data_IF_611582662906
#
_entry.id   IF_611582662906
#
_cell.length_a   1.000
_cell.length_b   1.000
_cell.length_c   1.000
_cell.angle_alpha   90.00
_cell.angle_beta   90.00
_cell.angle_gamma   90.00
#
_symmetry.space_group_name_H-M   'P 1'
#
loop_
_entity.id
_entity.type
_entity.pdbx_description
1 polymer ?
#
# COMPACT_ATOMS: atom_id res chain seq x y z
N UNK A 1 -2.01 27.19 2.18
CA UNK A 1 -1.51 27.31 0.60
C UNK A 1 -0.62 25.72 0.79
N UNK A 2 -0.70 25.07 -0.43
CA UNK A 2 -0.01 23.98 -0.18
C UNK A 2 1.34 24.45 -0.88
N UNK A 3 2.33 23.64 -0.07
CA UNK A 3 3.55 23.51 -0.82
C UNK A 3 4.12 23.93 -2.44
N UNK A 4 5.14 25.01 -2.63
CA UNK A 4 4.84 24.90 -3.77
C UNK A 4 5.77 23.68 -4.84
N UNK A 5 5.28 22.66 -5.49
CA UNK A 5 6.27 21.45 -6.65
C UNK A 5 7.80 21.31 -5.75
N UNK A 6 8.29 22.41 -6.55
CA UNK A 6 9.87 22.98 -6.31
C UNK A 6 10.18 22.57 -4.74
N UNK A 7 9.61 23.23 -3.54
CA UNK A 7 9.74 22.44 -2.15
C UNK A 7 9.83 21.08 -1.76
N UNK A 8 9.33 20.46 -2.83
CA UNK A 8 9.15 18.57 -2.31
C UNK A 8 10.34 18.61 -2.49
N UNK A 9 11.17 18.35 -2.34
CA UNK A 9 12.61 17.49 -2.51
C UNK A 9 12.90 18.01 -1.47
N UNK A 10 13.20 19.32 -0.92
CA UNK A 10 13.69 19.62 0.21
C UNK A 10 12.80 19.24 1.30
N UNK A 11 11.26 18.96 1.69
CA UNK A 11 10.84 18.53 2.78
C UNK A 11 10.40 17.30 2.57
N UNK A 12 11.38 16.47 1.47
CA UNK A 12 11.72 15.01 1.71
C UNK A 12 13.07 14.28 1.98
N UNK A 13 13.69 15.51 1.98
CA UNK A 13 15.52 15.14 2.28
C UNK A 13 15.47 15.82 3.41
N UNK A 14 14.70 16.87 3.89
CA UNK A 14 14.86 16.89 5.57
C UNK A 14 14.29 16.03 6.22
N UNK A 15 15.53 15.46 7.45
CA UNK A 15 14.73 14.62 9.11
C UNK A 15 13.76 15.57 10.02
N UNK A 16 13.81 16.94 9.66
CA UNK A 16 13.19 17.69 10.68
C UNK A 16 11.82 17.66 9.96
N UNK A 17 11.66 17.36 8.91
CA UNK A 17 10.13 17.25 8.13
C UNK A 17 9.41 16.38 8.60
N UNK A 18 9.78 15.20 8.94
CA UNK A 18 9.66 13.89 8.52
C UNK A 18 8.56 13.64 10.41
N UNK A 19 7.40 15.07 10.54
CA UNK A 19 6.29 14.86 11.09
C UNK A 19 5.51 15.06 9.99
N UNK A 20 4.15 14.16 11.11
CA UNK A 20 2.48 14.36 10.43
C UNK A 20 1.70 15.55 11.31
N UNK A 21 1.33 15.78 10.70
CA UNK A 21 -0.36 16.82 10.97
C UNK A 21 -0.92 16.35 12.28
N UNK A 22 -1.39 16.81 13.16
CA UNK A 22 -2.12 16.65 14.05
C UNK A 22 -3.25 15.72 13.76
N UNK A 23 -4.15 16.30 11.81
CA UNK A 23 -5.52 16.06 11.46
C UNK A 23 -5.60 14.69 10.71
N UNK A 24 -4.26 13.85 11.41
CA UNK A 24 -4.18 12.35 10.55
C UNK A 24 -3.63 11.42 12.14
N UNK A 25 -4.20 11.80 12.88
CA UNK A 25 -4.52 11.16 14.55
C UNK A 25 -5.36 10.64 15.59
N UNK A 26 -4.89 9.49 16.10
CA UNK A 26 -5.64 8.80 17.23
C UNK A 26 -7.41 8.49 16.77
N UNK A 27 -8.25 9.20 15.76
CA UNK A 27 -9.65 8.73 15.59
C UNK A 27 -9.84 7.44 15.30
N UNK A 28 -9.17 6.99 14.47
CA UNK A 28 -9.37 5.32 13.93
C UNK A 28 -8.30 4.42 14.51
N UNK A 29 -8.80 3.47 15.77
CA UNK A 29 -8.26 2.48 16.40
C UNK A 29 -6.67 2.60 16.61
N UNK A 30 -6.25 1.21 16.99
CA UNK A 30 -4.82 1.02 17.54
C UNK A 30 -4.00 1.53 16.90
N UNK A 31 -2.77 1.63 17.69
CA UNK A 31 -1.70 2.74 16.95
C UNK A 31 -1.30 1.96 15.51
N UNK A 32 -1.09 2.61 14.65
CA UNK A 32 -0.62 1.90 13.00
C UNK A 32 0.40 2.96 12.55
N UNK A 33 1.05 2.75 12.02
CA UNK A 33 1.97 3.93 11.22
C UNK A 33 1.44 4.89 10.85
N UNK A 34 0.20 4.96 10.27
CA UNK A 34 -0.68 6.23 9.59
C UNK A 34 -0.97 7.11 10.55
N UNK A 35 -1.48 6.93 11.79
CA UNK A 35 -1.70 7.55 12.91
C UNK A 35 -0.19 8.14 13.60
N UNK A 36 0.36 7.25 13.82
CA UNK A 36 1.78 7.38 14.39
C UNK A 36 2.58 9.18 14.68
N UNK A 37 2.21 9.29 15.02
CA UNK A 37 2.66 11.13 14.91
C UNK A 37 3.86 11.45 15.77
N UNK A 38 5.08 10.66 16.94
CA UNK A 38 5.85 10.60 17.29
C UNK A 38 6.73 10.05 16.37
N UNK A 39 8.02 10.82 16.06
CA UNK A 39 8.63 10.34 14.84
C UNK A 39 9.81 8.79 15.19
N UNK A 40 10.78 9.11 16.34
CA UNK A 40 10.58 7.76 17.09
C UNK A 40 9.76 6.67 17.24
N UNK A 41 8.67 6.69 17.60
CA UNK A 41 7.86 5.84 17.27
C UNK A 41 7.67 5.16 16.15
N UNK A 42 7.35 6.18 15.37
CA UNK A 42 7.42 5.87 13.52
C UNK A 42 8.16 5.46 12.91
N UNK A 43 9.26 5.76 13.08
CA UNK A 43 10.78 5.27 12.90
C UNK A 43 11.01 3.33 13.35
N UNK A 44 10.28 3.12 14.69
CA UNK A 44 10.88 1.94 15.18
C UNK A 44 9.63 1.15 14.32
N UNK A 45 8.06 1.56 14.14
CA UNK A 45 7.22 0.88 13.57
C UNK A 45 7.84 0.27 11.83
N UNK A 46 7.95 1.63 11.60
CA UNK A 46 8.55 1.64 9.78
C UNK A 46 9.82 0.94 9.68
N UNK A 47 10.27 0.57 10.77
CA UNK A 47 11.86 -0.65 10.79
C UNK A 47 11.00 -2.02 10.60
N UNK A 48 10.32 -2.00 11.46
CA UNK A 48 9.65 -3.33 11.60
C UNK A 48 8.94 -3.84 10.78
N UNK A 49 7.99 -3.32 9.48
CA UNK A 49 7.78 -3.44 8.35
C UNK A 49 8.64 -3.38 7.52
N UNK A 50 9.81 -2.76 7.85
CA UNK A 50 10.91 -2.61 6.44
C UNK A 50 11.79 -3.89 6.38
N UNK A 51 11.70 -5.12 7.43
CA UNK A 51 12.30 -6.25 7.23
C UNK A 51 11.16 -7.38 6.14
N UNK A 52 9.89 -7.05 6.27
CA UNK A 52 9.65 -8.10 5.37
C UNK A 52 8.90 -7.23 3.99
N UNK A 53 8.78 -5.61 3.84
CA UNK A 53 8.56 -5.41 2.93
C UNK A 53 9.56 -4.87 1.82
N UNK A 54 11.03 -5.24 1.85
CA UNK A 54 11.95 -4.61 1.27
C UNK A 54 11.81 -5.18 -0.02
N UNK A 55 11.82 -4.28 -1.15
CA UNK A 55 12.00 -4.55 -2.79
C UNK A 55 12.92 -5.97 -2.92
N UNK A 56 13.71 -6.11 -1.78
CA UNK A 56 14.87 -7.53 -2.37
C UNK A 56 14.34 -8.38 -1.79
N UNK A 57 12.73 -8.61 -0.70
CA UNK A 57 12.09 -9.69 -0.30
C UNK A 57 11.05 -10.31 -0.84
N UNK A 58 10.07 -9.09 -1.40
CA UNK A 58 9.10 -9.48 -2.01
C UNK A 58 9.16 -9.90 -3.44
N UNK A 59 10.05 -9.39 -4.24
CA UNK A 59 9.97 -9.89 -5.40
C UNK A 59 10.39 -11.28 -5.40
N UNK A 60 11.11 -11.41 -5.12
CA UNK A 60 11.50 -13.54 -5.51
C UNK A 60 10.67 -14.43 -4.93
N UNK A 61 9.98 -13.92 -3.86
CA UNK A 61 8.89 -14.93 -3.22
C UNK A 61 7.56 -14.86 -3.61
N UNK A 62 6.77 -13.51 -3.79
CA UNK A 62 5.45 -13.31 -4.06
C UNK A 62 5.21 -12.95 -5.59
N UNK A 63 6.43 -12.84 -6.64
CA UNK A 63 6.26 -12.63 -7.76
C UNK A 63 5.46 -13.48 -8.71
N UNK A 64 5.31 -14.79 -8.75
CA UNK A 64 5.11 -15.92 -9.29
C UNK A 64 3.47 -16.13 -8.87
N UNK A 65 3.10 -15.65 -7.30
CA UNK A 65 2.09 -15.83 -6.90
C UNK A 65 0.72 -14.56 -7.36
N UNK A 66 1.92 -13.16 -7.52
CA UNK A 66 1.27 -12.25 -7.44
C UNK A 66 0.77 -12.06 -9.29
N UNK A 67 1.45 -12.73 -9.80
CA UNK A 67 1.68 -12.86 -11.91
C UNK A 67 0.20 -13.66 -11.82
N UNK A 68 0.25 -14.68 -11.06
CA UNK A 68 -1.24 -15.98 -11.22
C UNK A 68 -2.29 -15.38 -10.98
N UNK A 69 -2.56 -14.09 -10.01
CA UNK A 69 -3.97 -13.01 -9.86
C UNK A 69 -3.76 -12.30 -10.62
N UNK A 70 -3.13 -11.60 -11.43
CA UNK A 70 -2.68 -10.78 -12.65
C UNK A 70 -3.48 -11.78 -13.22
N UNK A 71 -2.80 -13.03 -13.71
CA UNK A 71 -3.18 -13.39 -15.12
C UNK A 71 -4.75 -13.82 -14.72
N UNK A 72 -4.86 -14.70 -13.46
CA UNK A 72 -6.70 -14.25 -13.38
C UNK A 72 -7.70 -13.36 -13.71
N UNK A 73 -7.10 -12.14 -13.02
CA UNK A 73 -8.12 -10.93 -12.89
C UNK A 73 -8.31 -10.92 -14.43
N UNK A 74 -6.94 -10.65 -15.41
CA UNK A 74 -7.17 -10.74 -16.96
C UNK A 74 -8.09 -11.30 -17.32
N UNK A 75 -8.11 -12.49 -17.38
CA UNK A 75 -8.59 -13.45 -17.85
C UNK A 75 -10.57 -13.36 -17.28
N UNK A 76 -10.88 -13.17 -16.53
CA UNK A 76 -12.22 -12.68 -15.67
C UNK A 76 -12.43 -11.77 -16.24
N UNK A 77 -11.82 -10.55 -16.20
CA UNK A 77 -12.43 -9.47 -17.57
C UNK A 77 -12.48 -9.75 -18.51
N UNK A 78 -11.93 -10.35 -19.33
CA UNK A 78 -11.56 -10.81 -21.07
C UNK A 78 -13.29 -11.96 -21.19
N UNK A 79 -13.54 -12.88 -20.24
CA UNK A 79 -14.26 -13.24 -19.98
C UNK A 79 -15.91 -12.40 -20.20
N UNK A 80 -15.91 -11.38 -18.92
CA UNK A 80 -17.19 -10.21 -18.77
C UNK A 80 -17.29 -9.44 -20.23
N UNK A 81 -16.39 -9.31 -20.56
CA UNK A 81 -16.26 -8.30 -22.11
C UNK A 81 -16.85 -9.40 -23.05
N UNK A 82 -16.53 -10.57 -23.02
CA UNK A 82 -16.94 -11.25 -24.15
C UNK A 82 -18.46 -11.46 -24.04
N UNK A 83 -19.07 -11.67 -22.37
CA UNK A 83 -20.29 -11.82 -22.12
C UNK A 83 -21.25 -10.71 -22.35
N UNK A 84 -20.13 -9.27 -22.45
CA UNK A 84 -21.02 -8.00 -22.49
C UNK A 84 -21.61 -7.53 -20.83
N UNK A 85 -21.09 -8.35 -20.32
CA UNK A 85 -21.44 -7.59 -18.59
C UNK A 85 -21.21 -6.60 -18.30
N UNK A 86 -21.87 -5.88 -17.58
CA UNK A 86 -21.36 -4.53 -16.66
C UNK A 86 -20.70 -5.36 -16.06
N UNK A 87 -19.26 -4.65 -15.23
CA UNK A 87 -18.58 -4.44 -13.89
C UNK A 87 -18.17 -3.36 -13.24
N UNK A 88 -17.94 -3.21 -12.31
CA UNK A 88 -17.69 -2.50 -11.55
C UNK A 88 -16.39 -1.99 -10.77
N UNK A 89 -15.26 -1.81 -12.28
CA UNK A 89 -13.81 -2.25 -12.13
C UNK A 89 -14.10 -1.71 -10.59
N UNK A 90 -13.76 -0.72 -10.00
CA UNK A 90 -13.30 -0.35 -8.91
C UNK A 90 -13.55 -1.47 -7.30
N UNK A 91 -14.75 -1.92 -7.54
CA UNK A 91 -14.67 -2.66 -6.23
C UNK A 91 -14.20 -4.05 -6.81
N UNK A 92 -14.29 -4.56 -8.34
CA UNK A 92 -12.74 -6.25 -8.43
C UNK A 92 -11.68 -5.35 -8.44
N UNK A 93 -11.21 -4.85 -8.57
CA UNK A 93 -9.69 -4.21 -8.07
C UNK A 93 -9.84 -3.88 -6.69
N UNK A 94 -10.77 -3.62 -6.15
CA UNK A 94 -10.44 -3.32 -4.78
C UNK A 94 -10.36 -4.81 -3.55
N UNK A 95 -11.59 -6.22 -4.10
CA UNK A 95 -11.04 -7.65 -4.28
C UNK A 95 -9.59 -7.84 -4.41
N UNK A 96 -9.28 -7.62 -5.38
CA UNK A 96 -7.65 -8.30 -6.24
C UNK A 96 -7.17 -7.77 -4.93
N UNK A 97 -6.60 -6.28 -4.75
CA UNK A 97 -5.96 -5.62 -3.90
C UNK A 97 -5.95 -5.93 -2.74
N UNK A 98 -7.16 -6.52 -2.07
CA UNK A 98 -7.22 -6.91 -0.64
C UNK A 98 -6.72 -8.25 -0.76
N UNK A 99 -7.22 -9.56 -1.49
CA UNK A 99 -6.15 -10.66 -1.98
C UNK A 99 -4.64 -10.64 -2.09
N UNK A 100 -4.43 -9.85 -2.73
CA UNK A 100 -2.97 -9.91 -2.82
C UNK A 100 -1.77 -9.54 -1.46
N UNK A 101 -2.89 -8.13 -0.76
CA UNK A 101 -2.28 -7.79 0.27
C UNK A 101 -2.20 -9.06 1.30
N UNK A 102 -3.49 -9.37 2.00
CA UNK A 102 -3.60 -10.69 2.28
C UNK A 102 -2.67 -11.75 2.57
N UNK A 103 -2.27 -12.10 1.20
CA UNK A 103 -1.17 -13.40 1.01
C UNK A 103 0.05 -12.82 1.59
N UNK A 104 0.40 -11.98 0.67
CA UNK A 104 2.12 -10.83 1.52
C UNK A 104 1.51 -10.68 3.34
N UNK A 105 0.94 -10.38 3.87
CA UNK A 105 1.04 -10.13 5.06
C UNK A 105 0.75 -11.46 6.05
N UNK A 106 0.03 -12.49 5.13
CA UNK A 106 -0.55 -13.46 6.00
C UNK A 106 0.11 -14.82 5.42
N UNK A 107 0.86 -14.50 3.96
CA UNK A 107 0.83 -16.37 4.51
C UNK A 107 0.02 -16.96 3.51
N UNK A 108 -1.00 -16.67 2.65
CA UNK A 108 -2.02 -17.60 2.67
C UNK A 108 -1.91 -17.07 1.09
#
# INVERSE_FOLDING_TARGET
>A
LFPKASSLKDIYRDSGCNRKSKIYSEALGPTQIFSTLNAEKHKAIRKALAAGWGLGSILPIWEDKIRAHISLIVRKMLEHSKARDEVCLPERFSEFTSDIITMICFGE
#
